data_IF_637117007607
#
_entry.id   IF_637117007607
#
_cell.length_a   1.000
_cell.length_b   1.000
_cell.length_c   1.000
_cell.angle_alpha   90.00
_cell.angle_beta   90.00
_cell.angle_gamma   90.00
#
_symmetry.space_group_name_H-M   'P 1'
#
loop_
_entity.id
_entity.type
_entity.pdbx_description
1 polymer ?
#
# COMPACT_ATOMS: atom_id res chain seq x y z
N UNK A 1 -27.74 42.33 -25.66
CA UNK A 1 -26.02 42.54 -26.27
C UNK A 1 -25.49 42.24 -24.58
N UNK A 2 -25.01 41.48 -24.04
CA UNK A 2 -24.80 40.12 -24.38
C UNK A 2 -24.66 39.74 -23.00
N UNK A 3 -25.14 38.42 -22.16
CA UNK A 3 -25.28 37.83 -21.16
C UNK A 3 -23.81 36.99 -21.06
N UNK A 4 -23.49 36.97 -19.80
CA UNK A 4 -22.34 35.86 -20.00
C UNK A 4 -21.79 35.64 -18.17
N UNK A 5 -22.66 35.04 -17.86
CA UNK A 5 -22.09 33.83 -16.77
C UNK A 5 -21.65 33.83 -15.53
N UNK A 6 -21.85 33.84 -14.45
CA UNK A 6 -21.46 32.71 -13.23
C UNK A 6 -20.16 32.09 -13.52
N UNK A 7 -18.72 32.28 -13.16
CA UNK A 7 -17.82 31.18 -13.00
C UNK A 7 -18.36 31.04 -11.51
N UNK A 8 -19.23 30.07 -11.47
CA UNK A 8 -18.75 28.69 -10.21
C UNK A 8 -18.04 27.93 -10.58
N UNK A 9 -16.59 28.17 -10.18
CA UNK A 9 -15.96 26.95 -10.08
C UNK A 9 -16.20 26.24 -8.79
N UNK A 10 -17.07 25.26 -9.29
CA UNK A 10 -17.08 24.05 -8.53
C UNK A 10 -15.83 23.64 -8.13
N UNK A 11 -15.02 23.84 -7.11
CA UNK A 11 -13.51 23.57 -6.76
C UNK A 11 -14.40 21.85 -5.72
N UNK A 12 -13.86 20.88 -6.65
CA UNK A 12 -14.37 19.45 -5.94
C UNK A 12 -12.84 19.56 -5.21
N UNK A 13 -13.17 19.61 -4.12
CA UNK A 13 -11.67 19.85 -3.13
C UNK A 13 -11.25 18.37 -3.63
N UNK A 14 -9.65 18.78 -3.56
CA UNK A 14 -8.54 17.91 -3.83
C UNK A 14 -8.69 16.89 -2.89
N UNK A 15 -8.84 15.45 -3.54
CA UNK A 15 -8.83 14.26 -2.36
C UNK A 15 -7.29 13.95 -2.85
N UNK A 16 -6.96 13.09 -1.70
CA UNK A 16 -5.64 11.71 -1.91
C UNK A 16 -6.71 10.47 -1.86
N UNK A 17 -5.78 9.58 -2.30
CA UNK A 17 -6.11 8.16 -2.45
C UNK A 17 -5.69 7.23 -1.51
N UNK A 18 -6.18 6.89 -0.33
CA UNK A 18 -5.76 6.10 0.44
C UNK A 18 -5.85 4.28 0.11
N UNK A 19 -4.56 3.68 0.20
CA UNK A 19 -4.62 2.45 -0.31
C UNK A 19 -4.42 1.22 0.93
N UNK A 20 -5.45 0.36 1.12
CA UNK A 20 -5.11 -0.51 2.28
C UNK A 20 -5.34 -1.65 2.13
N UNK A 21 -3.93 -2.55 2.49
CA UNK A 21 -3.70 -3.73 2.61
C UNK A 21 -3.87 -4.66 3.39
N UNK A 22 -5.03 -5.80 4.15
CA UNK A 22 -5.20 -6.60 5.28
C UNK A 22 -4.32 -7.64 4.44
N UNK A 23 -3.99 -8.47 5.28
CA UNK A 23 -3.77 -9.68 4.83
C UNK A 23 -3.34 -10.74 6.44
N UNK A 24 -3.90 -12.30 6.34
CA UNK A 24 -3.62 -12.94 7.68
C UNK A 24 -2.43 -13.74 6.86
N UNK A 25 -1.48 -13.97 7.68
CA UNK A 25 -0.32 -14.81 7.78
C UNK A 25 -0.94 -16.29 8.09
N UNK A 26 0.35 -16.99 7.77
CA UNK A 26 0.36 -18.41 7.36
C UNK A 26 1.56 -19.44 8.33
N UNK A 27 2.14 -18.17 8.40
CA UNK A 27 3.21 -18.65 9.34
C UNK A 27 3.81 -17.36 10.45
N UNK A 28 4.51 -17.34 11.56
CA UNK A 28 4.46 -16.65 12.44
C UNK A 28 5.70 -15.88 11.43
N UNK A 29 5.79 -14.06 12.02
CA UNK A 29 6.34 -13.21 11.18
C UNK A 29 7.73 -13.29 11.18
N UNK A 30 8.46 -13.67 12.19
CA UNK A 30 9.70 -14.30 12.62
C UNK A 30 10.10 -15.15 11.79
N UNK A 31 8.99 -16.57 11.34
CA UNK A 31 9.22 -17.55 10.77
C UNK A 31 10.62 -17.78 9.70
N UNK A 32 10.58 -18.60 9.34
CA UNK A 32 12.01 -18.75 7.76
C UNK A 32 11.19 -18.74 7.11
N UNK A 33 10.41 -19.04 6.89
CA UNK A 33 9.42 -18.85 5.45
C UNK A 33 8.51 -17.66 5.08
N UNK A 34 8.88 -16.57 6.08
CA UNK A 34 8.37 -15.00 6.08
C UNK A 34 9.46 -14.30 5.98
N UNK A 35 10.73 -14.91 6.16
CA UNK A 35 12.23 -14.09 6.07
C UNK A 35 12.13 -13.15 4.39
N UNK A 36 12.08 -13.79 3.66
CA UNK A 36 12.26 -13.50 2.13
C UNK A 36 10.88 -12.27 2.29
N UNK A 37 9.88 -12.34 2.66
CA UNK A 37 9.03 -11.67 2.56
C UNK A 37 9.21 -10.17 3.54
N UNK A 38 9.87 -10.15 4.73
CA UNK A 38 9.79 -9.38 5.73
C UNK A 38 11.47 -8.68 5.38
N UNK A 39 12.58 -9.42 4.85
CA UNK A 39 13.06 -8.54 3.89
C UNK A 39 13.24 -7.61 2.47
N UNK A 40 12.18 -7.99 2.37
CA UNK A 40 11.90 -7.22 1.01
C UNK A 40 11.05 -5.88 1.53
N UNK A 41 10.43 -5.91 2.93
CA UNK A 41 9.84 -4.54 2.99
C UNK A 41 10.19 -3.42 2.89
N UNK A 42 11.47 -2.92 3.82
CA UNK A 42 12.23 -1.85 3.78
C UNK A 42 12.34 -1.23 2.34
N UNK A 43 12.68 -2.02 1.35
CA UNK A 43 13.20 -1.65 0.22
C UNK A 43 11.82 -1.07 -1.17
N UNK A 44 10.59 -2.42 -0.59
CA UNK A 44 9.78 -2.16 -1.57
C UNK A 44 8.53 -0.54 -0.56
N UNK A 45 8.95 -0.39 0.53
CA UNK A 45 8.76 0.93 1.26
C UNK A 45 9.38 2.16 0.33
N UNK A 46 10.72 1.97 0.55
CA UNK A 46 12.05 3.18 -0.15
C UNK A 46 11.26 3.46 -2.01
N UNK A 47 10.32 2.12 -2.66
CA UNK A 47 10.31 2.21 -3.87
C UNK A 47 9.13 3.22 -3.83
N UNK A 48 8.19 3.22 -2.43
CA UNK A 48 6.97 3.73 -2.69
C UNK A 48 7.33 5.35 -2.18
N UNK A 49 8.24 5.37 -1.23
CA UNK A 49 8.48 7.15 -0.92
C UNK A 49 9.07 7.77 -1.84
N UNK A 50 9.76 7.26 -2.79
CA UNK A 50 10.55 7.81 -4.23
C UNK A 50 9.39 8.20 -5.41
N UNK A 51 8.06 7.52 -5.50
CA UNK A 51 7.57 7.59 -5.99
C UNK A 51 6.35 8.42 -6.83
N UNK A 52 6.47 9.19 -7.93
CA UNK A 52 5.92 10.48 -8.23
C UNK A 52 3.81 10.16 -8.00
N UNK A 53 4.11 11.08 -6.74
CA UNK A 53 2.34 11.27 -6.08
C UNK A 53 2.26 10.36 -4.78
N UNK A 54 3.52 9.96 -4.58
CA UNK A 54 3.76 9.45 -2.99
C UNK A 54 3.09 10.68 -2.00
N UNK A 55 2.60 10.28 -1.31
CA UNK A 55 1.94 11.54 0.22
C UNK A 55 2.38 10.98 1.51
N UNK A 56 2.20 9.71 1.86
CA UNK A 56 2.47 9.25 3.24
C UNK A 56 2.12 7.74 2.94
N UNK A 57 2.58 7.01 3.76
CA UNK A 57 2.65 5.34 4.17
C UNK A 57 2.31 5.31 5.96
N UNK A 58 1.75 3.91 5.97
CA UNK A 58 1.78 3.65 7.82
C UNK A 58 2.95 2.94 8.18
N UNK A 59 3.39 3.66 8.62
CA UNK A 59 4.90 3.13 9.69
C UNK A 59 5.00 2.88 10.94
N UNK A 60 5.21 1.32 12.15
CA UNK A 60 5.45 2.15 13.09
C UNK A 60 6.77 3.63 13.62
N UNK A 61 7.27 3.69 14.65
CA UNK A 61 8.30 4.57 14.96
C UNK A 61 9.13 3.73 14.68
N UNK A 62 9.42 2.61 14.47
CA UNK A 62 10.80 1.77 13.56
C UNK A 62 10.74 1.35 12.26
N UNK A 63 10.12 2.11 11.45
CA UNK A 63 9.64 2.46 10.26
C UNK A 63 8.64 1.22 9.59
N UNK A 64 8.28 0.80 10.10
CA UNK A 64 7.78 -0.78 9.72
C UNK A 64 6.06 -0.98 10.00
N UNK A 65 5.28 -0.85 9.31
CA UNK A 65 3.84 -1.12 9.30
C UNK A 65 3.60 -2.47 9.89
N UNK A 66 4.41 -3.50 9.61
CA UNK A 66 4.34 -4.77 10.49
C UNK A 66 4.14 -4.53 11.53
N UNK A 67 4.84 -4.56 12.64
CA UNK A 67 5.25 -3.91 13.72
C UNK A 67 4.09 -2.96 14.59
N UNK A 68 3.12 -2.94 13.69
CA UNK A 68 1.97 -2.28 14.23
C UNK A 68 0.94 -3.94 14.59
N UNK A 69 0.48 -4.21 16.17
CA UNK A 69 -0.37 -5.03 16.19
C UNK A 69 -1.82 -4.17 15.76
N UNK A 70 -2.52 -4.81 15.05
CA UNK A 70 -4.08 -4.37 14.77
C UNK A 70 -4.75 -5.42 15.55
N UNK A 71 -5.99 -5.33 16.15
CA UNK A 71 -6.90 -5.33 17.19
C UNK A 71 -5.82 -6.69 18.00
N UNK A 72 -4.96 -6.63 18.25
CA UNK A 72 -4.02 -6.98 19.38
C UNK A 72 -3.92 -8.89 18.87
N UNK A 73 -4.22 -9.18 17.19
CA UNK A 73 -3.88 -10.75 16.95
C UNK A 73 -2.88 -10.56 15.93
N UNK A 74 -1.98 -11.11 16.33
CA UNK A 74 -0.23 -11.75 15.81
C UNK A 74 -0.23 -12.09 14.04
N UNK A 75 -1.43 -12.75 13.74
CA UNK A 75 -1.37 -12.91 12.38
C UNK A 75 -2.17 -12.30 11.57
N UNK A 76 -2.64 -10.94 11.88
CA UNK A 76 -3.02 -10.04 10.75
C UNK A 76 -2.08 -9.02 10.69
N UNK A 77 -1.65 -8.64 9.59
CA UNK A 77 -0.95 -7.83 8.68
C UNK A 77 -1.81 -6.53 8.36
N UNK A 78 -1.53 -5.40 8.83
CA UNK A 78 -1.97 -3.62 8.15
C UNK A 78 -1.04 -2.93 7.32
N UNK A 79 -1.09 -2.46 5.99
CA UNK A 79 -0.40 -1.84 5.42
C UNK A 79 -1.05 -0.73 4.78
N UNK A 80 -0.94 0.63 4.60
CA UNK A 80 -1.67 1.45 4.29
C UNK A 80 -0.73 2.92 3.58
N UNK A 81 -0.74 3.07 2.63
CA UNK A 81 -0.05 4.11 1.63
C UNK A 81 -1.30 5.23 1.38
N UNK A 82 -0.96 6.54 1.15
CA UNK A 82 -1.89 7.63 0.49
C UNK A 82 -1.05 7.94 -0.54
N UNK A 83 -1.30 8.37 -1.59
CA UNK A 83 -1.43 8.71 -3.00
C UNK A 83 -2.15 9.73 -3.55
N UNK A 84 -1.40 11.05 -4.36
CA UNK A 84 -2.13 12.10 -4.73
C UNK A 84 -3.82 11.46 -5.42
N UNK A 85 -3.37 10.63 -6.39
CA UNK A 85 -4.20 10.08 -7.43
C UNK A 85 -4.06 8.52 -7.91
N UNK A 86 -4.97 8.09 -8.50
CA UNK A 86 -5.21 6.73 -8.78
C UNK A 86 -4.06 6.31 -9.69
N UNK A 87 -3.74 7.43 -10.92
CA UNK A 87 -2.52 7.01 -11.70
C UNK A 87 -1.25 6.87 -11.48
N UNK A 88 -1.31 7.38 -10.25
CA UNK A 88 0.46 7.20 -9.37
C UNK A 88 0.43 6.30 -8.72
N UNK A 89 -0.67 5.74 -7.75
CA UNK A 89 -0.78 4.30 -7.14
C UNK A 89 -0.54 3.37 -8.56
N UNK A 90 -1.55 3.32 -9.28
CA UNK A 90 -1.50 2.05 -10.73
C UNK A 90 -0.07 2.01 -11.01
N UNK A 91 0.58 3.22 -11.23
CA UNK A 91 2.22 3.68 -11.92
C UNK A 91 3.36 2.44 -10.71
N UNK A 92 2.67 3.06 -9.75
CA UNK A 92 3.78 2.15 -8.69
C UNK A 92 3.31 0.48 -8.30
N UNK A 93 1.99 0.45 -8.36
CA UNK A 93 1.45 -0.80 -7.92
C UNK A 93 1.84 -1.97 -9.14
N UNK A 94 1.44 -1.68 -10.91
CA UNK A 94 2.65 -2.65 -11.34
C UNK A 94 3.88 -2.91 -12.13
N UNK A 95 4.26 -1.42 -11.80
CA UNK A 95 5.93 -1.51 -12.05
C UNK A 95 7.00 -2.11 -11.40
N UNK A 96 8.18 -2.72 -11.39
CA UNK A 96 9.43 -2.70 -10.21
C UNK A 96 9.44 -4.00 -9.28
N UNK A 97 9.90 -3.39 -8.03
CA UNK A 97 9.80 -4.84 -6.70
C UNK A 97 8.57 -4.94 -6.46
N UNK A 98 7.17 -3.74 -6.62
CA UNK A 98 6.54 -4.08 -5.83
C UNK A 98 5.18 -5.54 -6.42
N UNK A 99 5.36 -5.20 -7.66
CA UNK A 99 4.82 -6.23 -8.87
C UNK A 99 4.90 -7.95 -8.41
N UNK A 100 6.40 -8.01 -8.60
CA UNK A 100 6.73 -8.83 -8.10
C UNK A 100 6.33 -9.63 -6.55
N UNK A 101 6.43 -8.43 -5.51
CA UNK A 101 5.83 -9.26 -3.98
C UNK A 101 4.22 -9.49 -4.29
N UNK A 102 3.53 -8.78 -5.32
CA UNK A 102 2.43 -9.59 -5.72
C UNK A 102 1.76 -10.66 -6.14
N UNK A 103 2.72 -11.02 -6.92
CA UNK A 103 2.91 -12.31 -7.26
C UNK A 103 3.25 -13.79 -6.80
N UNK A 104 4.08 -12.83 -5.55
CA UNK A 104 4.62 -13.65 -4.23
C UNK A 104 3.35 -13.80 -3.38
N UNK A 105 2.16 -13.81 -3.12
CA UNK A 105 1.19 -14.01 -2.77
C UNK A 105 0.07 -15.11 -2.61
N UNK A 106 0.55 -16.05 -3.79
CA UNK A 106 0.01 -17.37 -4.28
C UNK A 106 0.61 -17.76 -3.36
N UNK A 107 1.89 -17.66 -2.75
CA UNK A 107 2.66 -18.72 -2.07
C UNK A 107 1.37 -19.24 -0.38
N UNK A 108 0.84 -20.11 -0.67
CA UNK A 108 -0.09 -20.60 0.58
C UNK A 108 -1.88 -20.48 0.37
N UNK A 109 -1.83 -20.43 -1.10
CA UNK A 109 -3.35 -20.40 -1.47
C UNK A 109 -3.34 -22.38 -1.33
N UNK A 110 -3.66 -23.07 -1.08
CA UNK A 110 -3.66 -24.40 -1.19
C UNK A 110 -4.96 -24.80 -2.46
N UNK A 111 -4.58 -25.48 -3.10
CA UNK A 111 -4.90 -26.10 -4.44
C UNK A 111 -6.65 -26.20 -4.11
N UNK A 112 -7.61 -25.71 -4.72
CA UNK A 112 -8.88 -26.01 -4.44
C UNK A 112 -9.40 -27.32 -5.21
N UNK A 113 -9.93 -27.93 -4.57
CA UNK A 113 -10.23 -29.25 -5.04
C UNK A 113 -11.02 -29.08 -6.49
#
# INVERSE_FOLDING_TARGET
>A
MTDAAAGTASGTAAFELAQVNISRLKFPLDSPELKDFVDALDPVNADAEAADGYVWRLQSEEGNATDIQVFGDDWLIVNMSVWRNTDALTAYMYRGRHREMLSRRRVGVPPRP
#
